data_IF_138764503583
#
_entry.id   IF_138764503583
#
_cell.length_a   1.000
_cell.length_b   1.000
_cell.length_c   1.000
_cell.angle_alpha   90.00
_cell.angle_beta   90.00
_cell.angle_gamma   90.00
#
_symmetry.space_group_name_H-M   'P 1'
#
loop_
_entity.id
_entity.type
_entity.pdbx_description
1 polymer ?
#
# COMPACT_ATOMS: atom_id res chain seq x y z
N UNK A 1 11.48 -10.95 9.90
CA UNK A 1 12.48 -11.29 8.88
C UNK A 1 11.68 -11.85 7.67
N UNK A 2 11.51 -11.39 6.38
CA UNK A 2 11.37 -11.63 5.34
C UNK A 2 11.95 -12.80 4.12
N UNK A 3 11.44 -13.81 4.46
CA UNK A 3 12.34 -14.90 3.58
C UNK A 3 11.65 -15.81 2.83
N UNK A 4 10.61 -15.25 3.29
CA UNK A 4 9.68 -15.94 1.91
C UNK A 4 8.44 -14.59 1.02
N UNK A 5 8.02 -15.32 0.12
CA UNK A 5 7.03 -14.45 -0.79
C UNK A 5 6.01 -15.75 -1.28
N UNK A 6 4.93 -14.78 -1.74
CA UNK A 6 3.94 -14.88 -2.43
C UNK A 6 3.41 -14.08 -3.48
N UNK A 7 3.75 -14.79 -4.97
CA UNK A 7 2.71 -13.71 -5.61
C UNK A 7 1.38 -13.80 -5.68
N UNK A 8 0.78 -12.55 -6.34
CA UNK A 8 -0.99 -12.31 -6.33
C UNK A 8 -0.85 -11.52 -6.97
N UNK A 9 -1.29 -12.17 -8.58
CA UNK A 9 -1.77 -11.71 -9.71
C UNK A 9 -2.99 -11.49 -10.54
N UNK A 10 -3.38 -10.38 -10.72
CA UNK A 10 -4.81 -9.67 -11.19
C UNK A 10 -5.27 -10.43 -12.31
N UNK A 11 -5.84 -10.64 -13.03
CA UNK A 11 -6.29 -11.64 -14.16
C UNK A 11 -7.04 -10.90 -15.18
N UNK A 12 -6.87 -10.14 -15.94
CA UNK A 12 -7.57 -9.56 -16.81
C UNK A 12 -9.12 -9.65 -16.98
N UNK A 13 -10.15 -8.70 -16.64
CA UNK A 13 -11.46 -8.68 -16.78
C UNK A 13 -12.16 -7.88 -17.65
N UNK A 14 -13.18 -8.46 -18.23
CA UNK A 14 -13.89 -7.65 -19.23
C UNK A 14 -15.22 -6.97 -18.31
N UNK A 15 -15.66 -6.82 -16.98
CA UNK A 15 -16.68 -6.24 -16.49
C UNK A 15 -16.02 -5.58 -15.37
N UNK A 16 -14.61 -5.76 -15.03
CA UNK A 16 -13.90 -4.99 -14.18
C UNK A 16 -12.71 -4.61 -14.43
N UNK A 17 -12.45 -2.75 -14.39
CA UNK A 17 -11.06 -2.29 -14.39
C UNK A 17 -10.07 -3.18 -13.51
N UNK A 18 -8.86 -3.10 -14.18
CA UNK A 18 -7.39 -3.52 -13.30
C UNK A 18 -7.65 -2.33 -12.08
N UNK A 19 -7.58 -1.12 -12.21
CA UNK A 19 -7.55 -0.25 -10.98
C UNK A 19 -8.63 -0.86 -9.76
N UNK A 20 -9.94 -0.83 -10.11
CA UNK A 20 -11.35 -1.07 -9.00
C UNK A 20 -10.79 -3.19 -8.37
N UNK A 21 -10.13 -4.18 -9.30
CA UNK A 21 -9.64 -5.19 -9.16
C UNK A 21 -8.83 -4.85 -7.82
N UNK A 22 -7.45 -4.39 -8.13
CA UNK A 22 -6.30 -3.79 -7.44
C UNK A 22 -6.53 -3.27 -6.11
N UNK A 23 -8.06 -2.38 -5.81
CA UNK A 23 -8.54 -2.00 -5.03
C UNK A 23 -9.42 -2.84 -3.71
N UNK A 24 -9.98 -3.90 -4.70
CA UNK A 24 -10.62 -4.89 -4.25
C UNK A 24 -9.43 -5.56 -3.44
N UNK A 25 -8.78 -5.99 -3.85
CA UNK A 25 -7.61 -7.13 -3.23
C UNK A 25 -6.27 -6.30 -2.12
N UNK A 26 -6.30 -5.17 -2.15
CA UNK A 26 -5.99 -4.28 -1.14
C UNK A 26 -6.57 -4.29 0.06
N UNK A 27 -7.94 -3.93 -0.17
CA UNK A 27 -8.64 -3.58 0.83
C UNK A 27 -9.36 -5.06 1.15
N UNK A 28 -9.17 -6.59 0.73
CA UNK A 28 -9.29 -7.33 1.00
C UNK A 28 -8.10 -8.11 2.26
N UNK A 29 -6.65 -7.46 1.50
CA UNK A 29 -5.85 -7.95 2.26
C UNK A 29 -5.24 -7.00 3.20
N UNK A 30 -6.23 -5.35 3.20
CA UNK A 30 -6.06 -4.90 5.01
C UNK A 30 -6.65 -5.59 5.96
N UNK A 31 -8.55 -6.16 5.52
CA UNK A 31 -9.18 -6.36 6.19
C UNK A 31 -8.13 -7.81 7.19
N UNK A 32 -7.75 -8.86 6.50
CA UNK A 32 -6.82 -10.11 6.65
C UNK A 32 -6.07 -9.90 8.07
N UNK A 33 -5.48 -8.39 7.55
CA UNK A 33 -4.06 -7.78 8.31
C UNK A 33 -4.15 -7.57 9.87
N UNK A 34 -5.41 -6.80 9.62
CA UNK A 34 -6.20 -5.72 10.91
C UNK A 34 -6.83 -7.42 11.47
N UNK A 35 -7.94 -8.34 10.93
CA UNK A 35 -8.11 -9.20 11.82
C UNK A 35 -6.71 -10.01 12.46
N UNK A 36 -5.75 -10.78 11.76
CA UNK A 36 -4.48 -11.46 12.31
C UNK A 36 -3.85 -10.50 13.43
N UNK A 37 -4.09 -9.67 13.08
CA UNK A 37 -3.31 -8.32 13.88
C UNK A 37 -1.68 -8.54 13.54
N UNK A 38 -1.46 -8.97 12.25
CA UNK A 38 -0.12 -9.49 11.89
C UNK A 38 0.84 -8.20 11.47
N UNK A 39 1.31 -7.87 12.06
CA UNK A 39 3.07 -6.76 12.01
C UNK A 39 4.45 -7.45 11.01
N UNK A 40 4.39 -8.68 10.81
CA UNK A 40 5.31 -9.40 10.11
C UNK A 40 5.50 -9.66 8.70
N UNK A 41 4.30 -8.80 8.02
CA UNK A 41 3.65 -9.19 6.39
C UNK A 41 4.02 -8.15 5.86
N UNK A 42 5.18 -7.78 4.99
CA UNK A 42 5.14 -6.34 4.23
C UNK A 42 4.67 -7.28 2.69
N UNK A 43 4.48 -6.32 2.03
CA UNK A 43 4.09 -5.73 0.78
C UNK A 43 4.59 -5.17 -0.41
N UNK A 44 5.05 -5.90 -1.44
CA UNK A 44 5.70 -4.92 -2.44
C UNK A 44 5.15 -5.28 -4.36
N UNK A 45 5.37 -4.32 -4.94
CA UNK A 45 4.68 -4.46 -6.22
C UNK A 45 5.79 -4.52 -7.09
N UNK A 46 6.03 -5.78 -7.51
CA UNK A 46 7.50 -5.87 -8.31
C UNK A 46 6.86 -5.31 -10.13
N UNK A 47 5.96 -4.97 -10.18
CA UNK A 47 5.61 -4.05 -11.50
C UNK A 47 5.28 -2.67 -11.47
N UNK A 48 5.45 -2.26 -10.32
CA UNK A 48 4.98 -0.44 -10.67
C UNK A 48 6.09 0.06 -11.32
N UNK A 49 5.59 1.19 -12.08
CA UNK A 49 5.97 2.30 -12.77
C UNK A 49 5.75 3.87 -12.10
N UNK A 50 6.75 4.28 -11.53
CA UNK A 50 6.60 5.62 -11.30
C UNK A 50 6.05 6.75 -11.69
N UNK A 51 7.47 6.14 -13.06
CA UNK A 51 7.26 7.51 -13.84
C UNK A 51 7.80 6.51 -15.53
N UNK A 52 7.10 7.50 -16.72
CA UNK A 52 6.66 8.63 -16.88
C UNK A 52 4.78 8.89 -15.98
N UNK A 53 4.63 9.72 -16.00
CA UNK A 53 3.20 9.67 -15.19
C UNK A 53 1.76 9.24 -15.94
N UNK A 54 2.27 9.38 -17.44
CA UNK A 54 1.31 8.45 -18.19
C UNK A 54 1.05 7.48 -17.82
N UNK A 55 2.12 6.68 -17.40
CA UNK A 55 2.11 5.05 -17.43
C UNK A 55 2.28 4.81 -15.92
N UNK A 56 2.19 5.44 -15.17
CA UNK A 56 2.40 5.22 -13.55
C UNK A 56 1.50 4.39 -13.29
N UNK A 57 1.80 2.73 -12.55
CA UNK A 57 1.00 1.95 -12.06
C UNK A 57 1.63 1.69 -10.84
N UNK A 58 0.55 0.76 -10.53
CA UNK A 58 1.60 -0.54 -9.50
C UNK A 58 1.30 -1.86 -9.75
N UNK A 59 0.93 -1.79 -10.89
CA UNK A 59 0.97 -2.83 -12.35
C UNK A 59 0.15 -4.21 -11.40
N UNK A 60 -0.18 -5.58 -12.16
CA UNK A 60 -0.58 -6.44 -11.60
C UNK A 60 -0.89 -7.46 -10.51
N UNK A 61 0.88 -7.19 -10.05
CA UNK A 61 1.41 -8.34 -9.24
C UNK A 61 1.53 -7.39 -8.35
N UNK A 62 0.49 -8.22 -6.92
CA UNK A 62 0.89 -7.86 -5.41
C UNK A 62 1.83 -8.83 -4.88
N UNK A 63 2.93 -8.98 -4.14
CA UNK A 63 3.75 -9.81 -3.90
C UNK A 63 3.87 -9.41 -2.24
N UNK A 64 3.14 -10.35 -1.42
CA UNK A 64 3.46 -10.45 -0.17
C UNK A 64 5.08 -11.42 0.31
N UNK A 65 5.37 -10.67 1.54
CA UNK A 65 6.41 -10.77 2.07
C UNK A 65 6.17 -11.23 3.07
N UNK A 66 7.05 -12.43 3.94
CA UNK A 66 7.04 -12.82 5.42
C UNK A 66 8.17 -13.93 5.63
N UNK A 67 7.79 -14.49 6.67
CA UNK A 67 7.87 -15.83 7.20
C UNK A 67 7.22 -17.32 6.36
N UNK A 68 7.38 -18.08 6.37
CA UNK A 68 6.49 -19.18 5.52
C UNK A 68 5.45 -19.56 6.98
N UNK A 69 5.33 -19.69 7.54
CA UNK A 69 4.33 -19.49 8.60
C UNK A 69 3.36 -18.61 8.83
N UNK A 70 3.77 -17.31 8.75
CA UNK A 70 2.83 -16.06 8.90
C UNK A 70 2.40 -16.05 7.42
N UNK A 71 3.25 -16.33 6.15
CA UNK A 71 2.16 -16.67 4.74
C UNK A 71 1.44 -17.66 4.70
N UNK A 72 1.52 -18.33 5.31
CA UNK A 72 0.67 -20.22 5.35
C UNK A 72 -0.39 -19.83 6.35
N UNK A 73 -0.32 -19.16 7.51
CA UNK A 73 -0.93 -18.81 8.33
C UNK A 73 -2.35 -16.95 8.03
N UNK A 74 -2.00 -16.78 6.64
CA UNK A 74 -2.54 -15.35 6.47
C UNK A 74 -3.54 -16.37 4.74
N UNK A 75 -2.84 -17.19 4.18
CA UNK A 75 -3.27 -17.71 3.10
C UNK A 75 -4.14 -19.08 3.38
N UNK A 76 -3.79 -19.12 4.92
CA UNK A 76 -5.34 -20.41 5.49
C UNK A 76 -6.63 -19.43 5.38
N UNK A 77 -6.59 -18.32 5.59
CA UNK A 77 -7.73 -17.25 5.69
C UNK A 77 -8.43 -17.63 4.42
N UNK A 78 -9.37 -17.72 4.25
CA UNK A 78 -10.00 -17.53 3.21
C UNK A 78 -10.62 -15.84 2.57
N UNK A 79 -9.11 -14.94 2.55
CA UNK A 79 -9.30 -13.27 2.64
C UNK A 79 -9.83 -12.87 1.22
N UNK A 80 -9.43 -13.98 0.22
CA UNK A 80 -9.76 -13.89 -1.52
C UNK A 80 -10.52 -14.85 -1.32
N UNK A 81 -11.70 -14.74 -0.68
CA UNK A 81 -13.06 -15.46 -1.24
C UNK A 81 -14.11 -14.34 -2.11
N UNK A 82 -14.04 -15.01 -3.42
CA UNK A 82 -14.95 -13.73 -4.32
C UNK A 82 -14.05 -12.83 -5.13
N UNK A 83 -12.33 -13.03 -5.20
CA UNK A 83 -11.80 -12.83 -6.00
C UNK A 83 -10.59 -13.28 -6.83
N UNK A 84 -10.80 -14.63 -6.13
CA UNK A 84 -10.57 -16.38 -6.71
C UNK A 84 -10.30 -16.46 -8.27
N UNK A 85 -11.84 -16.06 -9.15
CA UNK A 85 -11.49 -15.88 -10.77
C UNK A 85 -11.19 -15.25 -11.03
N UNK A 86 -10.38 -13.63 -10.21
CA UNK A 86 -9.68 -12.40 -10.75
C UNK A 86 -8.38 -12.79 -10.25
N UNK A 87 -8.26 -13.43 -9.58
CA UNK A 87 -6.40 -13.52 -9.10
C UNK A 87 -5.84 -14.86 -8.82
N UNK A 88 -4.55 -15.15 -9.96
CA UNK A 88 -4.01 -16.16 -9.40
C UNK A 88 -3.13 -16.00 -8.72
N UNK A 89 -2.60 -16.79 -7.89
CA UNK A 89 -2.06 -17.21 -6.37
C UNK A 89 -1.13 -17.88 -7.02
N UNK A 90 0.22 -17.06 -6.81
CA UNK A 90 2.01 -18.38 -6.65
C UNK A 90 2.14 -18.86 -5.87
N UNK A 91 2.93 -20.19 -5.56
CA UNK A 91 3.28 -20.89 -4.99
C UNK A 91 4.27 -20.27 -3.75
N UNK A 92 3.89 -20.17 -2.58
CA UNK A 92 5.22 -20.11 -0.99
C UNK A 92 6.53 -20.46 -1.32
N UNK A 93 7.33 -19.23 -1.67
CA UNK A 93 8.99 -19.89 -2.63
C UNK A 93 9.74 -18.78 -1.68
N UNK A 94 11.07 -19.78 -1.91
CA UNK A 94 11.85 -18.35 -0.94
C UNK A 94 12.47 -17.44 -1.73
N UNK A 95 12.81 -16.55 -0.87
CA UNK A 95 13.38 -15.23 -1.65
C UNK A 95 14.84 -15.70 -1.84
N UNK A 96 15.16 -15.00 -3.46
CA UNK A 96 16.76 -15.52 -3.82
C UNK A 96 17.38 -14.88 -2.82
N UNK A 97 18.60 -15.72 -2.97
CA UNK A 97 19.76 -15.26 -1.60
C UNK A 97 20.72 -13.94 -2.06
N UNK A 98 20.54 -13.38 -3.18
CA UNK A 98 21.42 -12.35 -3.78
C UNK A 98 20.23 -10.75 -3.74
N UNK A 99 18.90 -10.78 -3.37
CA UNK A 99 17.63 -10.23 -3.48
C UNK A 99 18.40 -8.68 -2.74
N UNK A 100 18.15 -8.04 -3.57
CA UNK A 100 18.10 -6.43 -2.69
C UNK A 100 17.38 -6.05 -2.23
N UNK A 101 17.49 -4.57 -1.41
CA UNK A 101 15.95 -5.25 -0.60
C UNK A 101 15.18 -3.87 -0.83
N UNK A 102 14.15 -3.15 -0.98
CA UNK A 102 13.96 -1.29 -0.53
C UNK A 102 12.60 -1.12 0.42
N UNK A 103 12.66 0.00 1.06
CA UNK A 103 11.47 0.31 1.78
C UNK A 103 10.41 0.47 0.70
N UNK A 104 8.78 0.11 0.98
CA UNK A 104 7.55 0.40 0.50
C UNK A 104 6.63 0.80 1.48
N UNK A 105 6.61 2.18 1.72
CA UNK A 105 5.37 3.12 2.44
C UNK A 105 4.84 3.41 1.94
N UNK A 106 4.26 4.28 2.61
CA UNK A 106 2.69 4.73 2.76
C UNK A 106 3.77 6.00 2.19
N UNK A 107 2.96 7.24 1.14
CA UNK A 107 3.69 8.40 1.40
C UNK A 107 1.66 9.37 1.51
N UNK A 108 1.73 10.41 2.09
CA UNK A 108 0.41 10.90 2.97
C UNK A 108 1.13 12.88 2.45
N UNK A 109 0.10 12.65 1.49
CA UNK A 109 0.46 14.30 0.58
C UNK A 109 -0.17 15.32 1.57
N UNK A 110 -0.02 16.60 1.51
CA UNK A 110 -1.27 17.60 2.05
C UNK A 110 -1.80 17.41 0.63
N UNK A 111 -2.45 17.03 0.26
CA UNK A 111 -3.51 17.64 -1.24
C UNK A 111 -4.86 18.14 -0.96
N UNK A 112 -5.31 18.55 0.30
CA UNK A 112 -6.13 19.22 0.46
C UNK A 112 -6.31 20.28 1.73
N UNK A 113 -5.77 21.91 0.89
CA UNK A 113 -5.73 22.75 2.33
C UNK A 113 -6.53 23.12 3.05
N UNK A 114 -8.36 23.54 2.65
CA UNK A 114 -9.13 23.50 3.25
C UNK A 114 -9.60 22.79 4.22
N UNK A 115 -8.66 21.38 4.10
CA UNK A 115 -9.11 20.01 5.24
C UNK A 115 -8.08 20.54 6.44
N UNK A 116 -7.31 21.28 5.64
CA UNK A 116 -5.97 21.49 6.69
C UNK A 116 -6.58 22.56 7.71
N UNK A 117 -6.68 23.67 7.40
CA UNK A 117 -7.50 24.40 7.61
C UNK A 117 -8.63 24.78 8.53
N UNK A 118 -9.46 24.08 8.23
CA UNK A 118 -10.68 23.52 8.85
C UNK A 118 -10.04 22.55 10.30
N UNK A 119 -9.25 21.64 10.33
CA UNK A 119 -8.32 20.92 10.98
C UNK A 119 -8.13 21.82 12.59
N UNK A 120 -7.43 22.68 11.72
CA UNK A 120 -6.41 23.77 12.14
C UNK A 120 -6.86 24.89 13.23
N UNK A 121 -8.35 25.11 12.23
CA UNK A 121 -9.72 25.73 12.90
C UNK A 121 -9.71 25.39 14.60
N UNK A 122 -10.39 23.82 14.73
CA UNK A 122 -10.92 23.23 15.42
C UNK A 122 -10.04 23.46 16.66
N UNK A 123 -8.86 22.47 16.31
CA UNK A 123 -7.57 22.44 17.36
C UNK A 123 -6.98 23.75 18.19
N UNK A 124 -6.87 25.07 17.31
CA UNK A 124 -6.68 26.67 17.88
C UNK A 124 -7.52 27.51 18.49
N UNK A 125 -8.53 27.11 17.67
CA UNK A 125 -9.89 28.13 17.86
C UNK A 125 -9.52 29.16 17.22
N UNK A 126 -8.99 28.91 15.92
CA UNK A 126 -7.79 30.21 14.88
C UNK A 126 -9.73 30.53 14.06
N UNK A 127 -9.52 31.58 12.87
CA UNK A 127 -10.65 31.94 12.40
C UNK A 127 -10.24 31.76 10.97
N UNK A 128 -10.87 31.99 10.18
CA UNK A 128 -10.77 31.33 8.77
C UNK A 128 -9.18 32.09 7.88
N UNK A 129 -9.49 33.21 7.99
CA UNK A 129 -8.04 34.55 8.19
C UNK A 129 -7.00 33.90 8.42
N UNK A 130 -7.10 33.46 10.19
CA UNK A 130 -5.63 33.01 10.65
C UNK A 130 -5.34 31.64 9.76
N UNK A 131 -6.42 30.81 9.81
CA UNK A 131 -5.94 29.53 9.02
C UNK A 131 -5.34 29.21 7.31
N UNK A 132 -6.21 31.16 6.82
CA UNK A 132 -5.46 30.72 5.66
C UNK A 132 -4.04 31.41 5.24
N UNK A 133 -3.58 32.03 6.18
CA UNK A 133 -2.16 32.88 6.30
C UNK A 133 -1.71 31.92 6.94
N UNK A 134 -1.94 31.09 7.94
CA UNK A 134 -1.04 29.66 8.12
C UNK A 134 -0.90 28.20 7.35
N UNK A 135 -1.50 28.13 6.65
CA UNK A 135 -2.01 27.85 5.27
C UNK A 135 -2.09 27.95 4.10
N UNK A 136 -1.26 28.54 3.48
CA UNK A 136 -1.57 29.17 2.01
C UNK A 136 -1.77 27.72 1.01
N UNK A 137 -2.43 28.82 -0.03
CA UNK A 137 -2.33 26.93 -1.02
C UNK A 137 -1.71 26.69 -1.74
N UNK A 138 -0.15 27.42 -2.15
CA UNK A 138 1.17 26.60 -2.17
C UNK A 138 1.47 25.45 -1.34
N UNK A 139 0.95 25.39 -0.26
CA UNK A 139 1.00 24.32 0.50
C UNK A 139 0.05 22.60 0.25
N UNK A 140 -0.67 23.25 -0.65
CA UNK A 140 -1.19 22.07 -1.91
C UNK A 140 0.05 21.25 -2.30
N UNK A 141 -0.32 20.05 -2.32
CA UNK A 141 0.99 19.28 -3.02
C UNK A 141 0.27 17.70 -3.95
N UNK A 142 0.65 17.88 -5.40
CA UNK A 142 0.57 17.04 -6.37
C UNK A 142 1.27 16.08 -6.14
N UNK A 143 0.24 14.78 -6.33
CA UNK A 143 1.38 13.61 -5.85
C UNK A 143 1.56 13.03 -7.56
N UNK A 144 2.65 12.52 -7.59
CA UNK A 144 2.96 11.45 -8.87
C UNK A 144 3.55 10.31 -8.36
N UNK A 145 2.77 9.53 -7.11
CA UNK A 145 3.41 8.78 -6.92
C UNK A 145 2.17 7.62 -7.29
N UNK A 146 2.31 6.21 -7.72
CA UNK A 146 1.15 5.15 -7.74
C UNK A 146 -0.14 5.12 -6.33
N UNK A 147 -1.17 4.98 -6.47
CA UNK A 147 -1.84 4.75 -5.87
C UNK A 147 -2.96 3.91 -5.56
N UNK A 148 -3.32 3.26 -4.50
CA UNK A 148 -4.64 2.30 -5.02
C UNK A 148 -5.71 3.30 -4.17
N UNK A 149 -6.97 3.31 -5.07
CA UNK A 149 -8.27 3.87 -4.23
C UNK A 149 -8.55 3.18 -3.76
N UNK A 150 -9.42 3.70 -2.52
CA UNK A 150 -9.72 2.65 -1.42
C UNK A 150 -10.96 3.38 -0.68
N UNK A 151 -11.87 2.83 0.38
CA UNK A 151 -12.94 3.17 0.94
C UNK A 151 -12.23 2.65 2.19
N UNK A 152 -12.31 3.41 3.20
CA UNK A 152 -12.18 3.46 4.58
C UNK A 152 -13.37 2.27 5.37
N UNK A 153 -13.20 1.73 5.84
CA UNK A 153 -14.27 0.87 6.80
C UNK A 153 -14.93 1.31 7.38
N UNK A 154 -14.10 2.46 8.22
CA UNK A 154 -14.84 2.99 9.57
C UNK A 154 -15.69 3.79 9.25
N UNK A 155 -15.52 4.77 8.13
CA UNK A 155 -15.88 6.21 7.55
C UNK A 155 -16.50 6.46 6.57
N UNK A 156 -16.22 4.77 5.83
CA UNK A 156 -17.10 4.80 4.49
C UNK A 156 -16.66 5.72 3.24
N UNK A 157 -15.16 6.65 3.71
CA UNK A 157 -15.13 7.67 2.83
C UNK A 157 -13.53 6.91 1.47
N UNK A 158 -13.75 7.07 0.38
CA UNK A 158 -13.20 7.40 -0.47
C UNK A 158 -11.38 8.03 -0.19
N UNK A 159 -10.83 7.08 -0.49
CA UNK A 159 -9.02 7.92 -0.55
C UNK A 159 -7.78 6.92 -1.18
N UNK A 160 -6.83 7.88 -1.44
CA UNK A 160 -6.16 7.43 -2.18
C UNK A 160 -4.86 6.88 -1.45
N UNK A 161 -4.39 5.65 -1.75
CA UNK A 161 -3.15 5.30 -0.23
C UNK A 161 -1.89 5.01 -1.55
N UNK A 162 -1.34 7.01 -1.48
CA UNK A 162 0.21 6.33 -2.44
C UNK A 162 0.99 5.54 -1.82
N UNK A 163 1.85 4.80 -2.50
CA UNK A 163 2.65 4.15 -2.33
C UNK A 163 4.20 4.45 -2.87
N UNK A 164 5.07 4.42 -2.28
CA UNK A 164 6.58 4.82 -2.63
C UNK A 164 7.30 3.72 -2.50
N UNK A 165 8.21 3.29 -3.85
CA UNK A 165 9.21 2.41 -3.30
C UNK A 165 10.18 2.97 -2.93
N UNK A 166 11.36 2.83 -1.99
CA UNK A 166 12.27 3.68 -2.01
C UNK A 166 13.18 3.21 -2.38
N UNK A 167 14.68 4.05 -2.68
CA UNK A 167 16.40 3.33 -3.25
C UNK A 167 16.14 1.63 -2.93
N UNK A 168 16.83 1.02 -3.67
CA UNK A 168 17.61 0.00 -3.66
C UNK A 168 18.70 -0.13 -2.55
N UNK A 169 19.05 -1.21 -2.16
CA UNK A 169 19.54 -1.26 -0.69
C UNK A 169 20.17 -2.95 -0.68
N UNK A 170 21.34 -3.03 -0.12
CA UNK A 170 22.06 -4.14 -0.10
C UNK A 170 21.64 -4.91 0.86
N UNK A 171 21.30 -4.48 2.31
CA UNK A 171 21.42 -4.82 3.72
C UNK A 171 19.52 -4.46 4.00
N UNK A 172 18.87 -5.52 4.41
CA UNK A 172 17.74 -5.94 5.24
C UNK A 172 17.69 -5.02 6.48
N UNK A 173 16.50 -4.06 6.31
CA UNK A 173 16.15 -3.79 7.75
C UNK A 173 14.97 -4.13 8.04
N UNK A 174 14.98 -4.79 9.08
CA UNK A 174 13.68 -5.41 9.79
C UNK A 174 13.01 -4.55 10.88
N UNK A 175 11.98 -4.75 11.28
CA UNK A 175 10.93 -3.77 11.63
C UNK A 175 9.51 -4.19 11.38
N UNK A 176 8.22 -4.06 12.18
CA UNK A 176 7.10 -4.06 11.68
C UNK A 176 6.32 -3.37 10.75
N UNK A 177 5.42 -3.69 9.74
CA UNK A 177 4.55 -3.48 8.70
C UNK A 177 2.79 -2.55 9.33
N UNK A 178 2.89 -1.90 9.00
CA UNK A 178 1.00 -1.57 9.26
C UNK A 178 0.79 -2.68 8.44
N UNK A 179 -0.72 -2.43 8.91
CA UNK A 179 -1.96 -3.42 8.30
C UNK A 179 -2.38 -3.10 6.77
N UNK A 180 -1.52 -2.13 6.29
CA UNK A 180 -1.58 -2.41 4.61
C UNK A 180 0.08 -3.14 4.28
N UNK A 181 0.32 -4.15 4.65
CA UNK A 181 1.88 -4.24 4.78
C UNK A 181 3.08 -3.26 4.51
N UNK A 182 2.70 -2.40 4.53
CA UNK A 182 4.01 -1.32 4.40
C UNK A 182 4.45 -0.51 5.31
N UNK A 183 5.71 0.16 5.23
CA UNK A 183 6.46 0.15 6.40
C UNK A 183 7.21 1.47 6.34
N UNK A 184 8.02 2.37 6.91
CA UNK A 184 8.53 3.51 6.80
C UNK A 184 9.77 3.39 7.49
N UNK A 185 10.55 2.26 7.80
CA UNK A 185 11.64 1.58 8.50
C UNK A 185 11.82 0.45 7.76
N UNK A 186 10.76 -0.64 7.70
CA UNK A 186 11.38 -1.69 7.16
C UNK A 186 11.40 -2.08 5.81
N UNK A 187 12.62 -3.09 5.43
CA UNK A 187 12.72 -3.29 3.99
C UNK A 187 12.06 -4.94 3.54
N UNK A 188 11.91 -4.50 2.15
CA UNK A 188 11.23 -5.85 1.63
C UNK A 188 12.38 -6.10 0.93
N UNK A 189 12.23 -7.69 -0.08
CA UNK A 189 13.18 -8.24 -0.88
C UNK A 189 12.67 -7.54 -2.00
N UNK A 190 13.81 -7.40 -3.22
CA UNK A 190 13.26 -6.99 -4.37
C UNK A 190 13.74 -7.72 -5.81
N UNK A 191 13.20 -8.30 -6.39
CA UNK A 191 13.51 -9.37 -7.75
C UNK A 191 12.55 -9.57 -8.34
#
# INVERSE_FOLDING_TARGET
MTTHYINITLLPDPEFSHAHLLGALVAKLHRALVQGQTADIGVSYPQHIGQPMTKRTLGAVLRLHGTPHALQLLMGQDWLKGMRDHTQVGELLPVPANAQHRAVRRRQFKTNVDRLRRRRMLRKGETTEQAVVAIPDSVERRSYLPFVQLRSASTGQPFCLYIEHGPLQPQSVSGPFNCYGLGTGPTVPWF
#
